data_IF_350999739172
#
_entry.id   IF_350999739172
#
_cell.length_a   1.000
_cell.length_b   1.000
_cell.length_c   1.000
_cell.angle_alpha   90.00
_cell.angle_beta   90.00
_cell.angle_gamma   90.00
#
_symmetry.space_group_name_H-M   'P 1'
#
loop_
_entity.id
_entity.type
_entity.pdbx_description
1 polymer ?
#
# COMPACT_ATOMS: atom_id res chain seq x y z
N UNK A 1 -3.57 -20.30 11.10
CA UNK A 1 -3.21 -19.81 10.04
C UNK A 1 -3.99 -18.89 9.60
N UNK A 2 -4.19 -17.59 9.35
CA UNK A 2 -5.03 -16.57 8.98
C UNK A 2 -5.33 -17.31 7.85
N UNK A 3 -6.31 -16.89 7.33
CA UNK A 3 -6.77 -17.49 5.63
C UNK A 3 -6.32 -16.54 4.84
N UNK A 4 -6.37 -15.14 4.96
CA UNK A 4 -5.46 -14.55 4.44
C UNK A 4 -3.69 -14.91 3.86
N UNK A 5 -3.03 -15.23 4.90
CA UNK A 5 -1.98 -15.46 4.60
C UNK A 5 -1.68 -16.26 3.54
N UNK A 6 -2.53 -17.60 3.76
CA UNK A 6 -2.81 -18.83 3.27
C UNK A 6 -3.11 -18.83 1.88
N UNK A 7 -4.08 -17.94 1.64
CA UNK A 7 -4.08 -17.26 -0.04
C UNK A 7 -2.81 -16.88 -0.42
N UNK A 8 -2.72 -15.60 -0.05
CA UNK A 8 -1.80 -14.82 -0.93
C UNK A 8 -0.14 -16.05 -0.73
N UNK A 9 0.12 -16.44 0.27
CA UNK A 9 1.60 -17.84 0.26
C UNK A 9 1.12 -18.86 -1.11
N UNK A 10 0.03 -19.18 -1.39
CA UNK A 10 -0.38 -19.77 -2.98
C UNK A 10 -0.44 -18.98 -4.19
N UNK A 11 -0.65 -18.02 -4.25
CA UNK A 11 -0.71 -16.84 -5.12
C UNK A 11 0.87 -16.43 -5.52
N UNK A 12 1.64 -16.44 -4.83
CA UNK A 12 3.02 -15.65 -4.93
C UNK A 12 3.51 -15.97 -6.37
N UNK A 13 4.04 -17.32 -6.51
CA UNK A 13 4.50 -17.52 -7.89
C UNK A 13 3.70 -16.89 -9.46
N UNK A 14 2.76 -16.96 -9.16
CA UNK A 14 1.41 -16.22 -10.02
C UNK A 14 1.41 -15.09 -10.26
N UNK A 15 1.19 -14.27 -9.16
CA UNK A 15 1.07 -12.93 -8.86
C UNK A 15 1.39 -11.53 -9.89
N UNK A 16 2.39 -11.94 -10.05
CA UNK A 16 2.86 -10.99 -11.25
C UNK A 16 1.98 -10.96 -12.64
N UNK A 17 1.79 -12.22 -13.26
CA UNK A 17 1.39 -12.91 -13.81
C UNK A 17 -0.55 -12.17 -14.02
N UNK A 18 -1.28 -12.46 -12.69
CA UNK A 18 -2.06 -12.68 -12.49
C UNK A 18 -2.79 -10.80 -12.50
N UNK A 19 -1.51 -10.05 -11.71
CA UNK A 19 -2.09 -8.60 -11.42
C UNK A 19 -2.41 -8.24 -13.04
N UNK A 20 -1.69 -9.18 -14.00
CA UNK A 20 -1.81 -7.85 -15.12
C UNK A 20 -1.60 -6.50 -15.71
N UNK A 21 -0.57 -6.05 -14.49
CA UNK A 21 0.22 -4.49 -14.53
C UNK A 21 -0.13 -3.60 -15.46
N UNK A 22 -0.78 -2.63 -15.48
CA UNK A 22 -0.99 -1.45 -16.45
C UNK A 22 -0.08 -0.63 -16.09
N UNK A 23 1.25 -0.30 -16.64
CA UNK A 23 2.28 0.36 -16.20
C UNK A 23 2.05 2.10 -16.31
N UNK A 24 1.29 2.36 -16.91
CA UNK A 24 0.62 3.73 -17.53
C UNK A 24 -0.10 4.40 -16.26
N UNK A 25 -0.90 3.26 -15.58
CA UNK A 25 -1.75 3.63 -14.77
C UNK A 25 -0.57 3.57 -12.86
N UNK A 26 0.01 2.59 -13.15
CA UNK A 26 1.15 3.07 -11.84
C UNK A 26 2.03 4.13 -12.11
N UNK A 27 2.54 4.96 -13.75
CA UNK A 27 3.42 5.79 -13.38
C UNK A 27 2.60 7.20 -13.07
N UNK A 28 1.01 7.10 -13.41
CA UNK A 28 -0.05 8.07 -13.27
C UNK A 28 -0.19 7.88 -11.76
N UNK A 29 -0.44 7.22 -10.78
CA UNK A 29 -0.39 6.82 -9.42
C UNK A 29 0.88 7.38 -8.86
N UNK A 30 1.85 7.31 -9.45
CA UNK A 30 3.10 7.62 -8.74
C UNK A 30 3.45 9.23 -8.86
N UNK A 31 3.17 9.52 -9.74
CA UNK A 31 2.85 11.10 -10.02
C UNK A 31 1.68 11.35 -9.28
N UNK A 32 0.44 11.21 -9.16
CA UNK A 32 -0.52 11.90 -8.18
C UNK A 32 0.25 11.59 -6.22
N UNK A 33 1.18 10.62 -6.41
CA UNK A 33 1.61 9.98 -4.86
C UNK A 33 2.49 11.38 -4.83
N UNK A 34 3.37 11.68 -5.47
CA UNK A 34 4.42 13.32 -4.84
C UNK A 34 5.11 12.91 -4.12
N UNK A 35 6.47 11.70 -4.14
CA UNK A 35 6.62 11.42 -3.01
C UNK A 35 7.97 12.52 -3.35
N UNK A 36 8.55 13.08 -1.89
CA UNK A 36 9.70 13.94 -2.39
C UNK A 36 10.93 13.13 -1.87
N UNK A 37 11.75 13.95 -3.39
CA UNK A 37 13.06 13.04 -3.24
C UNK A 37 14.17 12.73 -1.41
N UNK A 38 14.61 11.83 -1.06
CA UNK A 38 15.14 11.66 -0.01
C UNK A 38 14.25 10.63 1.41
N UNK A 39 13.38 10.60 0.96
CA UNK A 39 12.02 10.71 1.55
C UNK A 39 12.10 9.03 2.33
N UNK A 40 11.96 8.63 3.51
CA UNK A 40 11.81 7.59 4.13
C UNK A 40 10.19 7.49 4.16
N UNK A 41 9.84 6.21 3.35
CA UNK A 41 9.27 5.47 2.41
C UNK A 41 8.47 4.23 3.58
N UNK A 42 7.25 3.76 3.81
CA UNK A 42 6.82 2.63 4.07
C UNK A 42 5.91 1.90 3.31
N UNK A 43 6.34 0.85 2.22
CA UNK A 43 5.46 0.51 1.74
C UNK A 43 4.50 -0.81 1.93
N UNK A 44 3.24 -0.70 2.36
CA UNK A 44 2.35 -1.56 3.08
C UNK A 44 1.61 -2.63 2.12
N UNK A 45 2.19 -3.76 2.69
CA UNK A 45 1.09 -4.78 1.77
C UNK A 45 1.82 -5.00 0.21
N UNK A 46 3.28 -4.69 0.36
CA UNK A 46 4.36 -4.64 -0.66
C UNK A 46 3.85 -5.91 -1.94
N UNK A 47 3.66 -6.80 -1.49
CA UNK A 47 3.25 -8.28 -2.23
C UNK A 47 4.57 -8.88 -2.77
N UNK A 48 4.71 -8.95 -4.14
CA UNK A 48 5.81 -9.19 -5.02
C UNK A 48 6.85 -8.25 -5.36
N UNK A 49 6.46 -6.70 -4.49
CA UNK A 49 7.03 -5.29 -4.84
C UNK A 49 7.01 -4.71 -6.28
N UNK A 50 5.57 -4.58 -6.56
CA UNK A 50 5.44 -4.52 -7.69
C UNK A 50 6.10 -2.97 -7.88
N UNK A 51 5.26 -1.89 -7.05
CA UNK A 51 6.26 -0.53 -6.40
C UNK A 51 7.40 -0.22 -6.46
N UNK A 52 8.36 -0.90 -6.00
CA UNK A 52 9.73 -0.98 -5.15
C UNK A 52 10.71 -0.12 -6.59
N UNK A 53 10.62 -0.40 -7.71
CA UNK A 53 11.27 -0.16 -8.92
C UNK A 53 10.97 1.77 -8.54
N UNK A 54 9.49 2.00 -9.38
CA UNK A 54 8.81 3.20 -8.97
C UNK A 54 9.46 4.03 -7.50
N UNK A 55 9.46 3.54 -6.76
CA UNK A 55 9.50 3.99 -5.06
C UNK A 55 11.19 4.12 -5.09
N UNK A 56 12.05 3.55 -5.53
CA UNK A 56 13.09 3.65 -5.51
C UNK A 56 13.94 4.43 -6.18
N UNK A 57 13.21 4.50 -7.47
CA UNK A 57 13.76 6.03 -8.76
C UNK A 57 13.27 7.04 -8.03
N UNK A 58 12.35 7.10 -7.40
CA UNK A 58 11.40 8.53 -7.06
C UNK A 58 11.92 9.09 -5.55
N UNK A 59 12.74 8.17 -4.56
CA UNK A 59 13.24 8.82 -3.68
C UNK A 59 14.75 9.05 -3.66
N UNK A 60 15.35 8.54 -4.60
CA UNK A 60 16.72 7.82 -5.26
C UNK A 60 17.82 7.61 -3.82
N UNK A 61 19.08 7.87 -4.28
CA UNK A 61 20.14 7.18 -3.47
C UNK A 61 20.09 7.50 -1.92
N UNK A 62 19.56 8.95 -1.78
CA UNK A 62 19.45 9.36 0.00
C UNK A 62 18.13 8.99 0.66
N UNK A 63 17.11 8.20 -0.52
CA UNK A 63 15.85 7.81 0.40
C UNK A 63 15.95 6.52 0.83
N UNK A 64 15.21 6.18 1.66
CA UNK A 64 14.83 4.26 2.23
C UNK A 64 13.85 3.76 2.11
N UNK A 65 13.30 3.04 1.62
CA UNK A 65 12.43 2.03 1.46
C UNK A 65 12.25 1.07 2.68
N UNK A 66 11.07 0.61 3.14
CA UNK A 66 10.51 -0.74 4.43
C UNK A 66 9.82 -1.17 3.93
N UNK A 67 10.02 -2.26 2.65
CA UNK A 67 8.65 -3.03 1.92
C UNK A 67 7.86 -4.01 3.04
N UNK A 68 6.79 -4.21 3.73
CA UNK A 68 6.14 -4.84 4.40
C UNK A 68 4.85 -5.48 3.88
N UNK A 69 5.05 -6.58 4.49
CA UNK A 69 4.06 -8.19 3.68
C UNK A 69 3.71 -8.97 4.80
N UNK A 70 2.64 -9.57 5.45
CA UNK A 70 2.63 -10.48 6.33
C UNK A 70 2.58 -11.68 5.36
N UNK A 71 2.49 -11.87 4.27
CA UNK A 71 2.86 -13.37 2.95
C UNK A 71 5.01 -13.14 3.24
N UNK A 72 5.04 -14.07 3.95
CA UNK A 72 6.02 -14.82 3.56
C UNK A 72 6.95 -14.61 2.26
N UNK A 73 5.75 -15.68 1.87
CA UNK A 73 6.38 -15.59 0.02
C UNK A 73 6.44 -14.83 -0.46
N UNK A 74 5.46 -14.07 -0.56
CA UNK A 74 4.92 -12.80 -1.38
C UNK A 74 5.81 -11.98 -1.17
N UNK A 75 6.82 -11.67 0.31
CA UNK A 75 7.69 -10.73 0.30
C UNK A 75 9.13 -11.71 -0.33
N UNK A 76 9.06 -12.91 -0.05
CA UNK A 76 10.57 -13.29 -0.16
C UNK A 76 10.72 -13.23 -2.04
N UNK A 77 9.42 -13.43 -2.84
CA UNK A 77 9.74 -12.79 -4.66
C UNK A 77 10.03 -11.35 -4.37
N UNK A 78 9.97 -10.56 -3.63
CA UNK A 78 10.03 -8.91 -3.66
C UNK A 78 11.35 -9.26 -3.93
N UNK A 79 12.15 -9.47 -2.85
CA UNK A 79 13.51 -9.88 -2.27
C UNK A 79 14.49 -10.46 -3.53
N UNK A 80 13.83 -11.66 -4.29
CA UNK A 80 14.59 -12.23 -5.10
C UNK A 80 14.60 -11.18 -6.37
N UNK A 81 13.37 -10.63 -6.77
CA UNK A 81 13.49 -9.39 -7.67
C UNK A 81 14.54 -8.46 -7.63
N UNK A 82 14.54 -8.10 -6.01
CA UNK A 82 14.98 -6.59 -5.92
C UNK A 82 16.08 -6.81 -4.97
N UNK A 83 17.15 -7.46 -4.70
CA UNK A 83 17.95 -7.99 -3.42
C UNK A 83 19.02 -6.96 -4.14
N UNK A 84 18.93 -5.85 -5.84
CA UNK A 84 20.00 -5.52 -6.22
C UNK A 84 19.48 -3.91 -5.52
N UNK A 85 18.63 -3.77 -5.05
CA UNK A 85 18.08 -1.97 -4.46
C UNK A 85 18.80 -2.05 -3.28
N UNK A 86 19.58 -0.91 -3.18
CA UNK A 86 20.45 -1.19 -2.06
C UNK A 86 19.81 -0.37 -0.99
N UNK A 87 18.41 0.50 -1.12
CA UNK A 87 17.50 1.29 -0.08
C UNK A 87 16.82 0.50 0.14
N UNK A 88 16.10 -0.54 -0.56
CA UNK A 88 15.42 -1.53 0.27
C UNK A 88 15.39 -2.40 1.28
N UNK A 89 14.61 -1.99 2.52
CA UNK A 89 14.58 -3.33 3.20
C UNK A 89 12.92 -4.15 3.32
N UNK A 90 13.67 -5.39 3.51
CA UNK A 90 12.29 -6.21 3.96
C UNK A 90 11.96 -6.66 5.34
N UNK A 91 10.15 -6.39 5.65
CA UNK A 91 10.07 -6.85 7.14
C UNK A 91 9.00 -7.97 6.75
N UNK A 92 8.58 -8.93 7.11
CA UNK A 92 7.67 -10.19 7.19
C UNK A 92 6.60 -9.70 8.47
N UNK A 93 5.57 -9.28 8.15
CA UNK A 93 4.84 -8.92 9.11
C UNK A 93 3.43 -8.01 9.00
N UNK A 94 2.33 -8.49 10.17
CA UNK A 94 1.25 -7.43 9.96
C UNK A 94 1.61 -6.18 10.70
N UNK A 95 1.58 -5.30 9.53
CA UNK A 95 2.21 -3.61 9.78
C UNK A 95 1.11 -3.33 11.08
N UNK A 96 0.10 -3.64 11.79
CA UNK A 96 -0.39 -3.05 12.36
C UNK A 96 0.14 -4.04 14.04
N UNK A 97 0.49 -4.80 14.22
CA UNK A 97 0.80 -5.94 14.84
C UNK A 97 2.63 -5.13 15.04
N UNK A 98 3.22 -4.51 14.18
CA UNK A 98 4.51 -3.90 14.49
C UNK A 98 4.67 -2.93 15.26
N UNK A 99 5.91 -2.84 16.17
CA UNK A 99 6.36 -1.37 16.65
C UNK A 99 7.50 -0.89 15.72
N UNK A 100 6.05 0.61 15.19
CA UNK A 100 7.15 1.77 14.25
C UNK A 100 6.91 2.78 14.78
N UNK A 101 8.16 3.49 15.28
CA UNK A 101 8.68 4.60 15.91
C UNK A 101 7.85 5.84 15.26
N UNK A 102 7.43 6.48 16.14
CA UNK A 102 6.56 7.93 16.29
C UNK A 102 7.35 8.70 15.10
N UNK A 103 6.73 9.70 14.56
CA UNK A 103 7.44 10.64 13.66
C UNK A 103 8.26 10.29 12.57
N UNK A 104 8.82 8.94 12.27
CA UNK A 104 10.15 8.05 11.90
C UNK A 104 9.59 8.21 10.30
N UNK A 105 8.56 7.94 9.87
CA UNK A 105 8.38 8.06 8.18
C UNK A 105 7.68 8.99 7.53
N UNK A 106 8.52 9.73 6.28
CA UNK A 106 8.19 10.68 5.30
C UNK A 106 6.83 10.08 4.48
N UNK A 107 6.35 9.06 4.05
CA UNK A 107 5.24 8.79 3.51
C UNK A 107 4.87 6.85 3.30
N UNK A 108 3.84 6.60 4.28
CA UNK A 108 3.41 5.75 4.11
C UNK A 108 2.11 5.46 2.82
N UNK A 109 3.03 4.56 2.18
CA UNK A 109 1.72 3.88 0.78
C UNK A 109 1.41 2.30 0.89
N UNK A 110 0.10 2.44 0.33
CA UNK A 110 -0.10 0.71 0.11
C UNK A 110 -0.82 1.10 -1.44
N UNK A 111 -0.75 -0.38 -2.63
CA UNK A 111 -1.14 -0.23 -3.29
C UNK A 111 -2.06 -1.96 -3.54
N UNK A 112 -2.76 -1.41 -3.74
CA UNK A 112 -4.26 -3.11 -3.81
C UNK A 112 -4.38 -3.01 -2.04
N UNK A 113 -3.93 -3.11 -1.59
CA UNK A 113 -4.33 -3.49 0.58
C UNK A 113 -5.07 -3.08 0.95
N UNK A 114 -5.60 -2.05 0.73
CA UNK A 114 -6.54 -1.15 1.90
C UNK A 114 -8.09 -2.56 2.07
N UNK A 115 -8.42 -2.84 1.12
CA UNK A 115 -9.74 -3.77 1.77
C UNK A 115 -9.15 -4.81 2.29
N UNK A 116 -8.07 -5.86 2.42
CA UNK A 116 -7.71 -7.09 3.00
C UNK A 116 -8.00 -6.15 4.84
N UNK A 117 -7.49 -4.84 5.24
CA UNK A 117 -7.96 -4.44 6.57
C UNK A 117 -9.22 -4.93 7.26
N UNK A 118 -10.34 -5.27 6.53
CA UNK A 118 -11.38 -5.62 7.04
C UNK A 118 -11.61 -4.80 7.87
N UNK A 119 -12.32 -4.72 8.99
CA UNK A 119 -13.02 -3.62 10.24
C UNK A 119 -11.66 -2.65 10.97
N UNK A 120 -10.55 -2.95 10.35
CA UNK A 120 -9.40 -2.64 11.33
C UNK A 120 -8.82 -1.06 10.16
N UNK A 121 -9.49 -0.78 9.64
CA UNK A 121 -9.28 0.46 8.49
C UNK A 121 -9.30 1.66 9.33
N UNK A 122 -9.85 1.77 10.51
CA UNK A 122 -9.63 3.52 11.12
C UNK A 122 -8.26 3.21 12.37
N UNK A 123 -8.07 1.54 12.43
CA UNK A 123 -6.68 1.60 13.14
C UNK A 123 -5.66 1.85 12.14
N UNK A 124 -5.67 0.88 11.47
CA UNK A 124 -4.85 1.78 10.44
C UNK A 124 -4.12 2.67 9.73
N UNK A 125 -5.14 3.88 9.83
CA UNK A 125 -5.55 5.55 9.40
C UNK A 125 -4.76 5.91 10.31
N UNK A 126 -4.85 5.74 11.65
CA UNK A 126 -5.08 6.30 13.37
C UNK A 126 -3.16 5.48 13.71
N UNK A 127 -2.82 4.42 13.29
CA UNK A 127 -1.43 3.92 13.15
C UNK A 127 -0.26 4.58 12.40
N UNK A 128 -0.89 4.60 11.28
CA UNK A 128 -0.24 5.10 10.36
C UNK A 128 0.22 6.82 10.09
N UNK A 129 -0.84 7.46 11.07
CA UNK A 129 -0.64 8.90 11.32
C UNK A 129 0.38 9.16 12.52
N UNK A 130 0.64 8.03 13.39
CA UNK A 130 1.42 8.20 14.25
C UNK A 130 2.86 8.10 14.27
N UNK A 131 3.13 6.89 12.89
CA UNK A 131 3.92 6.94 12.45
C UNK A 131 5.07 7.74 11.75
N UNK A 132 4.17 8.89 11.27
CA UNK A 132 4.43 10.05 10.50
C UNK A 132 5.23 11.10 10.83
N UNK A 133 6.18 11.84 9.91
CA UNK A 133 6.92 12.85 10.71
C UNK A 133 5.24 14.27 10.48
N UNK A 134 5.80 15.47 10.78
CA UNK A 134 4.71 16.49 10.42
C UNK A 134 4.95 16.71 9.30
N UNK A 135 4.31 16.85 8.46
CA UNK A 135 3.99 17.44 7.15
C UNK A 135 3.83 15.89 6.40
N UNK A 136 4.32 14.49 7.17
CA UNK A 136 4.70 13.41 5.95
C UNK A 136 2.99 12.98 5.82
N UNK A 137 2.64 11.80 4.95
CA UNK A 137 1.68 11.85 3.95
C UNK A 137 1.00 10.66 4.22
N UNK A 138 -0.08 9.58 4.33
CA UNK A 138 -0.49 8.63 3.87
C UNK A 138 -1.47 8.31 2.44
N UNK A 139 -0.86 7.33 1.47
CA UNK A 139 -0.90 7.24 0.55
C UNK A 139 -1.90 5.68 -0.22
N UNK A 140 -3.00 5.69 -0.46
CA UNK A 140 -4.31 4.77 -0.52
C UNK A 140 -4.21 4.33 -2.09
N UNK A 141 -3.86 3.88 -3.01
CA UNK A 141 -4.12 3.32 -4.21
C UNK A 141 -4.43 1.83 -4.68
N UNK A 142 -5.09 1.80 -5.77
CA UNK A 142 -5.39 0.78 -6.57
C UNK A 142 -5.47 1.20 -8.17
N UNK A 143 -4.74 0.35 -8.76
CA UNK A 143 -4.49 0.64 -9.98
C UNK A 143 -5.45 -0.08 -11.05
N UNK A 144 -6.72 -0.37 -10.39
CA UNK A 144 -7.61 -1.15 -10.68
C UNK A 144 -9.07 -0.34 -10.34
N UNK A 145 -10.35 -0.06 -10.77
CA UNK A 145 -11.63 0.79 -10.41
C UNK A 145 -11.78 -0.01 -8.96
N UNK A 146 -12.54 0.46 -8.43
CA UNK A 146 -13.10 -0.15 -7.11
C UNK A 146 -14.11 -1.01 -7.80
N UNK A 147 -15.12 -1.15 -8.37
CA UNK A 147 -15.95 -1.15 -9.10
C UNK A 147 -15.46 -2.56 -8.91
N UNK A 148 -14.26 -2.97 -10.02
CA UNK A 148 -13.43 -4.32 -10.13
C UNK A 148 -13.09 -5.09 -9.29
N UNK A 149 -11.99 -4.03 -8.32
CA UNK A 149 -11.67 -4.66 -7.12
C UNK A 149 -13.17 -5.53 -6.44
N UNK A 150 -13.75 -4.65 -5.96
CA UNK A 150 -14.86 -5.15 -4.88
C UNK A 150 -15.63 -6.35 -6.34
N UNK A 151 -16.09 -6.44 -7.38
CA UNK A 151 -16.15 -7.29 -8.08
C UNK A 151 -15.07 -8.71 -8.13
N UNK A 152 -13.81 -8.63 -8.22
CA UNK A 152 -12.88 -9.78 -7.95
C UNK A 152 -13.12 -10.25 -6.59
N UNK A 153 -13.06 -9.42 -5.49
CA UNK A 153 -13.20 -9.76 -4.42
C UNK A 153 -14.49 -10.81 -3.56
N UNK A 154 -15.74 -10.24 -4.42
CA UNK A 154 -16.99 -11.05 -4.50
C UNK A 154 -16.92 -12.32 -4.98
N UNK A 155 -16.41 -12.79 -6.01
CA UNK A 155 -16.18 -14.11 -6.69
C UNK A 155 -15.21 -14.98 -6.03
N UNK A 156 -14.59 -14.41 -5.48
CA UNK A 156 -13.36 -15.15 -4.64
C UNK A 156 -13.69 -15.29 -3.24
N UNK A 157 -13.70 -16.97 -2.68
CA UNK A 157 -14.28 -17.29 -1.28
C UNK A 157 -13.83 -16.98 -0.37
N UNK A 158 -12.38 -16.75 -0.19
CA UNK A 158 -11.49 -16.53 0.82
C UNK A 158 -11.83 -14.66 0.85
N UNK A 159 -11.72 -14.02 0.09
CA UNK A 159 -11.24 -12.04 -0.04
C UNK A 159 -12.91 -12.07 0.11
N UNK A 160 -14.00 -13.10 0.09
CA UNK A 160 -15.42 -12.05 -0.40
C UNK A 160 -15.97 -11.28 0.41
N UNK A 161 -15.81 -10.90 1.61
CA UNK A 161 -16.31 -9.52 2.52
C UNK A 161 -15.20 -8.99 2.38
N UNK A 162 -14.11 -8.55 1.71
CA UNK A 162 -13.19 -7.68 1.97
C UNK A 162 -13.60 -6.63 0.87
N UNK A 163 -13.93 -5.26 1.44
CA UNK A 163 -14.27 -4.27 -0.05
C UNK A 163 -13.60 -2.82 0.22
N UNK A 164 -13.11 -2.58 -0.80
CA UNK A 164 -12.98 -1.05 -0.71
C UNK A 164 -14.03 -0.38 -0.83
N UNK A 165 -13.83 1.03 0.23
CA UNK A 165 -15.43 1.81 0.16
C UNK A 165 -14.61 2.71 -1.19
N UNK A 166 -15.96 3.66 -0.94
CA UNK A 166 -15.40 5.11 -1.72
C UNK A 166 -14.52 6.00 -1.25
N UNK A 167 -13.73 6.39 -2.29
CA UNK A 167 -12.36 6.66 -1.99
C UNK A 167 -12.91 8.25 -1.66
N UNK A 168 -14.27 8.75 -1.26
CA UNK A 168 -14.90 10.20 -0.52
C UNK A 168 -14.93 9.70 0.73
N UNK A 169 -15.26 8.57 0.95
CA UNK A 169 -15.78 7.84 2.50
C UNK A 169 -14.59 7.65 3.15
N UNK A 170 -13.28 6.87 2.40
CA UNK A 170 -11.88 6.62 3.11
C UNK A 170 -11.24 8.55 3.36
N UNK A 171 -11.67 9.16 2.55
CA UNK A 171 -10.93 10.61 2.82
C UNK A 171 -11.55 11.26 4.00
N UNK A 172 -13.07 10.77 4.08
CA UNK A 172 -13.93 11.64 5.40
C UNK A 172 -12.96 10.69 6.44
N UNK A 173 -12.96 9.30 6.60
CA UNK A 173 -12.03 8.94 7.55
C UNK A 173 -10.93 9.17 8.23
N UNK A 174 -9.97 9.26 6.95
CA UNK A 174 -8.58 10.50 7.04
C UNK A 174 -8.73 11.70 7.81
N UNK A 175 -9.72 12.33 7.50
CA UNK A 175 -10.27 13.85 8.34
C UNK A 175 -10.78 13.65 9.48
N UNK A 176 -10.90 12.85 9.81
CA UNK A 176 -11.53 11.93 11.55
C UNK A 176 -10.73 11.78 12.03
N UNK A 177 -9.47 11.28 11.61
CA UNK A 177 -8.16 10.85 12.47
C UNK A 177 -7.28 12.24 11.88
N UNK A 178 -8.01 13.32 11.48
CA UNK A 178 -7.26 14.90 11.74
C UNK A 178 -5.70 14.62 10.72
N UNK A 179 -5.66 14.24 9.44
CA UNK A 179 -5.08 14.45 8.63
C UNK A 179 -5.59 15.51 7.95
N UNK A 180 -4.86 16.18 7.33
CA UNK A 180 -5.02 17.86 6.35
C UNK A 180 -4.87 17.28 4.68
N UNK A 181 -5.39 18.28 4.25
CA UNK A 181 -5.53 18.56 2.49
C UNK A 181 -5.46 17.06 2.13
N UNK A 182 -6.73 16.86 2.38
CA UNK A 182 -6.87 15.29 1.95
C UNK A 182 -7.34 15.39 0.30
N UNK A 183 -6.82 14.73 -0.27
CA UNK A 183 -7.19 14.46 -1.79
C UNK A 183 -7.79 13.02 -1.90
N UNK A 184 -9.23 12.39 -2.67
CA UNK A 184 -10.17 11.25 -2.95
C UNK A 184 -10.33 11.60 -3.94
N UNK A 185 -10.19 10.58 -4.84
CA UNK A 185 -10.46 10.42 -6.25
C UNK A 185 -10.38 8.84 -6.97
N UNK A 186 -11.67 8.43 -6.99
CA UNK A 186 -11.69 7.45 -8.19
C UNK A 186 -12.50 7.66 -9.55
N UNK A 187 -12.03 6.49 -10.37
CA UNK A 187 -12.69 6.59 -12.13
C UNK A 187 -12.82 5.29 -12.50
N UNK A 188 -13.01 4.99 -13.54
CA UNK A 188 -13.42 3.54 -14.04
C UNK A 188 -11.88 2.74 -14.58
N UNK A 189 -10.89 3.90 -14.14
CA UNK A 189 -9.42 3.46 -14.03
C UNK A 189 -8.50 2.50 -12.94
N UNK A 190 -8.71 3.74 -12.16
CA UNK A 190 -8.13 3.79 -10.71
C UNK A 190 -8.80 4.27 -9.48
N UNK A 191 -7.94 4.07 -8.27
CA UNK A 191 -8.61 4.57 -6.86
C UNK A 191 -7.29 5.23 -6.38
N UNK A 192 -7.79 6.23 -5.88
CA UNK A 192 -6.80 7.24 -4.63
C UNK A 192 -7.02 8.00 -3.90
N UNK A 193 -6.53 7.73 -2.35
CA UNK A 193 -6.30 8.47 -1.60
C UNK A 193 -5.35 8.97 -0.92
N UNK A 194 -5.02 10.67 -0.23
CA UNK A 194 -3.68 11.22 0.28
C UNK A 194 -4.19 12.12 1.24
N UNK A 195 -3.57 11.84 2.22
CA UNK A 195 -3.66 12.38 2.98
C UNK A 195 -2.79 13.19 3.88
N UNK A 196 -2.68 14.43 4.46
CA UNK A 196 -0.72 14.73 5.44
C UNK A 196 -1.15 14.66 6.83
N UNK A 197 0.06 14.74 7.56
CA UNK A 197 -0.14 14.72 8.95
C UNK A 197 -0.12 16.26 9.36
#
# INVERSE_FOLDING_TARGET
>A
MNKDIAFFDNFADTWDSYRNTNVKILERLMVLANIPVGSTVLDVGSGTGVLLPYLHATVGAQGKITAIDFSEKMLAKAQEKFANLSNVDFIVGDVLEMNIPAESINVVICLNFFPHLHTRKEEFIRKMKSSLKNGGSLIIMHDISRAKVNSIHRDNSVVTEHRLPEAKLVGEMLKACGYKEVTAYEDDTLYFVKGFK
#
